data_IF_237553783942
#
_entry.id   IF_237553783942
#
_cell.length_a   1.000
_cell.length_b   1.000
_cell.length_c   1.000
_cell.angle_alpha   90.00
_cell.angle_beta   90.00
_cell.angle_gamma   90.00
#
_symmetry.space_group_name_H-M   'P 1'
#
loop_
_entity.id
_entity.type
_entity.pdbx_description
1 polymer ?
#
# COMPACT_ATOMS: atom_id res chain seq x y z
N UNK A 1 -9.73 3.51 -15.51
CA UNK A 1 -8.10 2.04 -15.08
C UNK A 1 -8.94 1.25 -14.08
N UNK A 2 -8.37 0.08 -14.19
CA UNK A 2 -8.55 -1.12 -13.94
C UNK A 2 -7.73 -1.23 -12.96
N UNK A 3 -7.75 -1.82 -11.58
CA UNK A 3 -7.05 -2.37 -10.54
C UNK A 3 -5.98 -3.30 -11.00
N UNK A 4 -6.01 -4.28 -12.01
CA UNK A 4 -5.07 -4.88 -13.08
C UNK A 4 -3.69 -3.98 -13.09
N UNK A 5 -4.01 -2.68 -13.55
CA UNK A 5 -2.63 -1.49 -13.45
C UNK A 5 -2.00 -1.41 -12.26
N UNK A 6 -2.69 -1.98 -11.56
CA UNK A 6 -1.69 -1.52 -10.03
C UNK A 6 -0.79 -2.76 -9.59
N UNK A 7 -1.75 -4.23 -9.84
CA UNK A 7 -0.96 -4.71 -10.03
C UNK A 7 0.54 -5.37 -10.63
N UNK A 8 0.22 -4.72 -11.76
CA UNK A 8 1.49 -4.85 -12.90
C UNK A 8 2.66 -3.67 -12.46
N UNK A 9 2.12 -2.70 -12.06
CA UNK A 9 3.44 -2.01 -11.58
C UNK A 9 3.76 -2.12 -10.21
N UNK A 10 3.09 -2.56 -9.20
CA UNK A 10 3.38 -3.31 -7.86
C UNK A 10 5.03 -4.44 -8.21
N UNK A 11 4.63 -5.43 -9.03
CA UNK A 11 5.13 -6.45 -9.84
C UNK A 11 6.33 -6.08 -10.38
N UNK A 12 6.02 -4.38 -11.08
CA UNK A 12 7.23 -4.16 -12.18
C UNK A 12 7.88 -3.32 -11.08
N UNK A 13 7.67 -2.62 -10.00
CA UNK A 13 8.65 -1.61 -9.02
C UNK A 13 9.66 -3.19 -7.99
N UNK A 14 9.09 -4.08 -7.92
CA UNK A 14 9.67 -5.25 -7.03
C UNK A 14 10.79 -6.09 -8.24
N UNK A 15 10.38 -5.90 -9.49
CA UNK A 15 11.63 -6.34 -10.30
C UNK A 15 12.78 -5.35 -10.69
N UNK A 16 12.04 -3.89 -10.77
CA UNK A 16 13.27 -3.39 -11.33
C UNK A 16 14.08 -2.59 -9.91
N UNK A 17 13.92 -2.83 -8.84
CA UNK A 17 14.18 -2.55 -7.80
C UNK A 17 13.69 -1.41 -7.02
N UNK A 18 13.58 -0.22 -8.19
CA UNK A 18 13.14 0.72 -8.01
C UNK A 18 12.13 1.24 -6.93
N UNK A 19 12.38 2.19 -5.73
CA UNK A 19 11.53 2.83 -4.62
C UNK A 19 10.74 3.73 -5.44
N UNK A 20 9.28 4.45 -4.93
CA UNK A 20 8.41 5.44 -5.13
C UNK A 20 8.73 6.34 -4.32
N UNK A 21 8.59 7.47 -4.08
CA UNK A 21 8.01 7.99 -3.09
C UNK A 21 6.36 8.99 -3.44
N UNK A 22 5.37 8.68 -2.33
CA UNK A 22 4.23 9.39 -2.40
C UNK A 22 3.77 10.24 -1.23
N UNK A 23 3.42 10.98 -0.84
CA UNK A 23 2.86 11.66 0.41
C UNK A 23 3.92 11.50 1.56
N UNK A 24 5.32 11.82 0.82
CA UNK A 24 6.32 12.24 1.94
C UNK A 24 7.25 11.13 2.23
N UNK A 25 6.19 9.45 1.84
CA UNK A 25 6.42 8.25 1.66
C UNK A 25 7.31 7.61 1.26
N UNK A 26 8.50 6.75 1.47
CA UNK A 26 9.63 6.40 0.50
C UNK A 26 8.98 4.71 0.52
N UNK A 27 8.12 4.24 -0.77
CA UNK A 27 7.92 3.03 -0.41
C UNK A 27 8.98 1.95 -1.79
N UNK A 28 9.73 1.29 -1.18
CA UNK A 28 10.25 -0.08 -2.35
C UNK A 28 9.96 -1.59 -2.28
N UNK A 29 9.63 -1.90 -3.06
CA UNK A 29 9.23 -3.24 -3.02
C UNK A 29 10.08 -4.30 -3.08
N UNK A 30 9.95 -5.34 -2.35
CA UNK A 30 11.04 -6.17 -1.94
C UNK A 30 10.68 -7.46 -2.84
N UNK A 31 9.60 -7.89 -2.51
CA UNK A 31 8.90 -8.64 -2.94
C UNK A 31 7.62 -8.57 -3.35
N UNK A 32 7.05 -8.94 -4.23
CA UNK A 32 5.50 -8.52 -4.32
C UNK A 32 4.58 -9.49 -3.82
N UNK A 33 4.66 -10.61 -3.41
CA UNK A 33 3.60 -11.57 -3.00
C UNK A 33 3.11 -12.73 -3.68
N UNK A 34 2.54 -13.20 -3.71
CA UNK A 34 1.92 -14.26 -4.43
C UNK A 34 0.39 -13.35 -4.64
N UNK A 35 -0.03 -13.41 -6.11
CA UNK A 35 -1.49 -12.91 -6.36
C UNK A 35 -2.22 -13.83 -5.88
N UNK A 36 -3.40 -13.35 -5.33
CA UNK A 36 -4.35 -13.77 -4.54
C UNK A 36 -5.66 -14.35 -5.55
N UNK A 37 -5.56 -15.30 -6.15
CA UNK A 37 -7.19 -15.69 -7.30
C UNK A 37 -8.11 -15.63 -6.41
N UNK A 38 -8.66 -15.64 -4.99
CA UNK A 38 -9.74 -16.27 -4.05
C UNK A 38 -9.96 -15.01 -2.96
N UNK A 39 -10.58 -15.81 -2.16
CA UNK A 39 -11.06 -14.70 -1.64
C UNK A 39 -9.94 -13.95 -0.21
N UNK A 40 -9.89 -12.70 0.08
CA UNK A 40 -9.04 -11.80 0.80
C UNK A 40 -8.30 -10.87 -0.01
N UNK A 41 -6.87 -10.40 0.67
CA UNK A 41 -6.01 -9.16 -0.10
C UNK A 41 -5.40 -9.68 -1.09
N UNK A 42 -5.32 -8.76 -2.13
CA UNK A 42 -4.73 -9.07 -3.83
C UNK A 42 -3.72 -9.61 -3.98
N UNK A 43 -2.43 -9.47 -2.85
CA UNK A 43 -1.42 -10.23 -2.54
C UNK A 43 -1.07 -10.68 -0.86
N UNK A 44 -0.73 -11.76 -1.44
CA UNK A 44 -0.05 -12.69 0.10
C UNK A 44 1.26 -12.60 0.03
N UNK A 45 1.57 -11.97 1.48
CA UNK A 45 3.29 -12.65 2.15
C UNK A 45 4.09 -11.46 1.14
N UNK A 46 3.52 -10.30 1.17
CA UNK A 46 4.13 -9.18 0.29
C UNK A 46 5.48 -8.64 1.34
N UNK A 47 6.62 -8.24 0.79
CA UNK A 47 7.76 -7.68 1.47
C UNK A 47 8.10 -6.55 0.88
N UNK A 48 7.92 -5.33 1.37
CA UNK A 48 8.43 -4.26 1.01
C UNK A 48 9.01 -3.54 2.42
N UNK A 49 9.99 -2.50 1.41
CA UNK A 49 10.17 -1.31 2.69
C UNK A 49 9.56 -0.11 2.58
N UNK A 50 9.08 0.58 3.81
CA UNK A 50 8.54 1.41 3.80
C UNK A 50 9.35 2.24 4.92
N UNK A 51 9.99 3.78 4.41
CA UNK A 51 10.26 4.77 5.05
C UNK A 51 11.03 4.25 5.83
N UNK A 52 12.32 2.94 5.30
CA UNK A 52 13.45 2.69 5.67
C UNK A 52 12.89 1.21 6.81
N UNK A 53 11.81 1.21 7.17
CA UNK A 53 11.13 -0.10 8.06
C UNK A 53 11.01 -1.06 6.83
N UNK A 54 11.39 -2.53 7.36
CA UNK A 54 10.90 -3.69 6.30
C UNK A 54 9.88 -4.39 6.78
N UNK A 55 8.72 -4.79 6.10
CA UNK A 55 7.37 -5.07 6.28
C UNK A 55 7.17 -6.39 5.87
N UNK A 56 6.85 -7.28 6.62
CA UNK A 56 6.24 -9.12 5.90
C UNK A 56 4.76 -8.76 5.86
N UNK A 57 3.74 -8.93 5.32
CA UNK A 57 2.31 -8.83 4.97
C UNK A 57 1.55 -9.06 3.75
N UNK A 58 0.43 -8.71 4.08
CA UNK A 58 -0.39 -8.71 2.54
C UNK A 58 -0.51 -7.37 2.04
N UNK A 59 -0.90 -7.33 1.05
CA UNK A 59 -1.01 -5.87 0.06
C UNK A 59 -2.48 -6.12 -0.58
N UNK A 60 -3.44 -4.58 -0.32
CA UNK A 60 -4.80 -4.40 -0.91
C UNK A 60 -4.36 -3.25 -1.55
N UNK A 61 -4.84 -3.28 -3.12
CA UNK A 61 -5.16 -2.44 -4.22
C UNK A 61 -5.94 -1.86 -4.64
N UNK A 62 -6.64 -0.66 -4.83
CA UNK A 62 -7.98 -0.28 -5.18
C UNK A 62 -7.71 1.07 -6.18
N UNK A 63 -8.73 1.52 -6.47
CA UNK A 63 -8.74 2.55 -7.52
C UNK A 63 -8.85 3.71 -6.35
N UNK A 64 -9.41 3.80 -5.12
CA UNK A 64 -10.07 4.81 -4.70
C UNK A 64 -9.85 4.69 -3.18
N UNK A 65 -9.41 5.48 -2.16
CA UNK A 65 -9.05 4.74 -0.72
C UNK A 65 -10.65 4.28 -0.10
N UNK A 66 -11.68 4.97 -0.43
CA UNK A 66 -12.77 4.83 0.19
C UNK A 66 -13.27 3.43 -0.50
N UNK A 67 -12.79 2.99 -1.06
CA UNK A 67 -13.17 1.42 -1.75
C UNK A 67 -13.13 0.45 -0.78
N UNK A 68 -11.88 0.53 -0.22
CA UNK A 68 -11.56 -0.24 1.49
C UNK A 68 -12.69 -0.22 2.45
N UNK A 69 -13.72 0.49 2.34
CA UNK A 69 -14.99 0.57 3.15
C UNK A 69 -16.17 0.63 2.77
N UNK A 70 -16.20 0.96 1.20
CA UNK A 70 -17.31 -0.03 0.41
C UNK A 70 -17.48 -1.14 0.08
N UNK A 71 -16.31 -1.72 -0.01
CA UNK A 71 -15.72 -3.24 0.16
C UNK A 71 -15.98 -4.37 1.63
N UNK A 72 -16.41 -3.56 2.38
CA UNK A 72 -16.43 -3.95 3.89
C UNK A 72 -15.68 -4.23 4.32
N UNK A 73 -13.82 -4.60 3.83
CA UNK A 73 -12.77 -5.01 4.08
C UNK A 73 -12.40 -4.70 5.52
N UNK A 74 -12.44 -3.58 5.98
CA UNK A 74 -12.54 -3.07 7.32
C UNK A 74 -13.54 -3.91 8.32
N UNK A 75 -14.51 -4.86 7.88
CA UNK A 75 -14.93 -5.67 8.50
C UNK A 75 -14.43 -7.66 8.81
N UNK A 76 -13.87 -7.53 7.18
CA UNK A 76 -13.37 -8.86 6.78
C UNK A 76 -12.05 -9.04 7.75
N UNK A 77 -12.22 -10.13 8.26
CA UNK A 77 -10.77 -11.06 9.30
C UNK A 77 -10.01 -11.82 7.64
N UNK A 78 -10.28 -11.77 6.76
CA UNK A 78 -9.62 -12.18 5.66
C UNK A 78 -8.67 -10.95 5.20
N UNK A 79 -9.10 -9.58 5.71
CA UNK A 79 -7.96 -8.55 5.50
C UNK A 79 -7.32 -8.28 6.87
N UNK A 80 -7.14 -9.06 7.62
CA UNK A 80 -6.58 -8.43 8.77
C UNK A 80 -5.06 -8.54 8.97
N UNK A 81 -4.30 -9.27 7.68
CA UNK A 81 -3.25 -9.19 7.67
C UNK A 81 -2.29 -8.09 6.69
N UNK A 82 -3.44 -7.33 5.83
CA UNK A 82 -2.78 -6.18 5.02
C UNK A 82 -2.00 -5.23 5.92
N UNK A 83 -0.63 -5.25 5.55
CA UNK A 83 -0.22 -4.09 5.86
C UNK A 83 0.24 -2.54 4.90
N UNK A 84 -0.09 -2.93 3.62
CA UNK A 84 -0.57 -1.66 2.98
C UNK A 84 -1.09 -1.87 1.74
N UNK A 85 -2.13 -0.39 2.04
CA UNK A 85 -3.07 -0.19 0.97
C UNK A 85 -2.62 0.89 -0.59
N UNK A 86 -2.53 -0.07 -1.69
CA UNK A 86 -2.33 0.61 -2.93
C UNK A 86 -3.19 1.64 -3.70
N UNK A 87 -2.92 2.86 -3.89
CA UNK A 87 -4.11 3.22 -4.93
C UNK A 87 -3.63 4.00 -5.66
N UNK A 88 -4.65 4.27 -6.58
CA UNK A 88 -4.41 4.31 -7.89
C UNK A 88 -4.49 6.51 -7.82
N UNK A 89 -5.81 6.92 -7.05
CA UNK A 89 -5.85 7.72 -6.88
C UNK A 89 -5.35 8.48 -5.77
N UNK A 90 -4.66 9.72 -5.83
CA UNK A 90 -4.35 10.06 -4.40
C UNK A 90 -5.87 10.96 -3.53
N UNK A 91 -5.99 10.68 -2.02
CA UNK A 91 -6.82 11.07 -1.29
C UNK A 91 -6.07 12.34 -0.78
N UNK A 92 -6.69 13.66 -0.65
CA UNK A 92 -5.98 14.62 0.04
C UNK A 92 -5.92 14.40 1.83
N UNK A 93 -7.06 13.79 1.79
CA UNK A 93 -7.24 13.51 4.02
C UNK A 93 -7.08 12.45 4.00
N UNK A 94 -6.52 11.63 3.47
CA UNK A 94 -6.97 9.84 3.87
C UNK A 94 -5.80 9.08 3.02
N UNK A 95 -4.70 9.35 4.13
CA UNK A 95 -3.51 8.53 3.99
C UNK A 95 -3.46 7.44 4.37
N UNK A 96 -4.33 6.97 4.93
CA UNK A 96 -4.97 5.50 5.88
C UNK A 96 -5.85 4.87 5.67
N UNK A 97 -6.18 3.58 6.10
CA UNK A 97 -7.27 2.93 6.58
C UNK A 97 -6.98 2.44 7.29
N UNK A 98 -8.23 2.06 8.29
CA UNK A 98 -8.29 1.28 9.52
C UNK A 98 -8.61 -0.26 9.34
N UNK A 99 -8.45 -1.80 10.11
CA UNK A 99 -9.23 -2.54 9.78
C UNK A 99 -9.66 -2.76 11.45
N UNK A 100 -10.93 -3.33 11.38
CA UNK A 100 -11.62 -3.25 12.68
C UNK A 100 -11.07 -4.14 13.58
N UNK A 101 -10.20 -5.07 13.46
CA UNK A 101 -9.60 -6.01 14.51
C UNK A 101 -7.69 -5.71 14.63
N UNK A 102 -7.83 -4.53 13.54
CA UNK A 102 -6.43 -4.13 14.02
C UNK A 102 -6.12 -2.73 15.17
N UNK A 103 -5.52 -2.13 15.61
CA UNK A 103 -5.12 -1.15 16.35
C UNK A 103 -4.57 -0.06 15.29
N UNK A 104 -3.53 -0.86 14.34
CA UNK A 104 -2.70 0.25 14.07
C UNK A 104 -3.06 0.57 12.40
N UNK A 105 -3.53 1.86 12.13
CA UNK A 105 -3.72 2.10 10.56
C UNK A 105 -3.27 1.63 9.69
N UNK A 106 -3.46 1.37 8.19
CA UNK A 106 -2.59 0.55 7.53
C UNK A 106 -2.35 1.52 6.69
N UNK A 107 -1.45 1.78 6.15
CA UNK A 107 -0.24 3.30 5.24
C UNK A 107 -1.49 2.70 3.84
N UNK A 108 -1.89 3.95 3.36
CA UNK A 108 -2.18 4.21 1.62
C UNK A 108 -1.62 5.10 0.79
N UNK A 109 -1.04 4.47 0.25
CA UNK A 109 -0.08 4.88 -0.81
C UNK A 109 -0.38 4.76 -2.37
N UNK A 110 -0.40 6.03 -2.53
CA UNK A 110 -0.78 6.28 -4.07
C UNK A 110 0.50 5.95 -5.07
N UNK A 111 0.42 5.16 -6.00
CA UNK A 111 0.66 4.72 -7.29
C UNK A 111 0.58 5.26 -8.28
N UNK A 112 1.51 6.27 -9.23
CA UNK A 112 0.87 6.53 -10.46
C UNK A 112 1.77 5.58 -11.45
N UNK A 113 0.82 5.34 -12.43
CA UNK A 113 0.72 3.66 -13.01
C UNK A 113 0.83 4.53 -14.49
N UNK A 114 0.97 5.65 -14.91
CA UNK A 114 1.49 5.96 -15.89
C UNK A 114 2.78 6.52 -15.74
N UNK A 115 3.33 6.78 -15.06
CA UNK A 115 4.67 7.06 -14.98
C UNK A 115 5.61 6.71 -14.80
N UNK A 116 6.67 6.34 -15.98
CA UNK A 116 8.00 5.40 -16.77
C UNK A 116 8.29 6.07 -15.19
N UNK A 117 8.76 5.47 -14.65
CA UNK A 117 10.26 5.28 -13.14
C UNK A 117 11.26 6.43 -13.71
N UNK A 118 10.34 7.99 -13.50
CA UNK A 118 11.76 9.10 -12.63
C UNK A 118 11.09 9.59 -11.73
N UNK A 119 11.75 10.20 -10.75
CA UNK A 119 11.52 10.67 -9.76
C UNK A 119 10.57 11.58 -9.86
N UNK A 120 9.35 11.69 -10.12
CA UNK A 120 8.11 12.85 -10.01
C UNK A 120 7.68 12.56 -8.23
N UNK A 121 8.41 13.53 -8.00
CA UNK A 121 7.73 14.28 -6.73
C UNK A 121 6.26 14.63 -6.57
N UNK A 122 5.73 13.27 -5.76
CA UNK A 122 4.13 13.81 -5.62
C UNK A 122 4.55 15.27 -4.64
N UNK A 123 3.31 16.45 -4.94
CA UNK A 123 3.11 17.55 -4.84
C UNK A 123 3.26 17.51 -2.92
N UNK A 124 4.04 17.76 -2.18
CA UNK A 124 4.24 17.78 -0.65
C UNK A 124 3.40 19.27 -0.48
N UNK A 125 2.09 18.77 0.21
CA UNK A 125 1.61 20.04 1.41
C UNK A 125 1.38 18.94 2.66
N UNK A 126 1.70 18.80 3.70
CA UNK A 126 1.34 18.62 4.81
C UNK A 126 1.22 17.04 5.36
N UNK A 127 2.46 16.46 5.98
CA UNK A 127 2.84 15.75 6.54
C UNK A 127 2.05 15.83 8.00
N UNK A 128 0.97 14.43 8.61
CA UNK A 128 1.15 14.73 9.89
C UNK A 128 2.39 13.73 10.56
N UNK A 129 3.08 14.27 11.79
CA UNK A 129 4.21 13.79 12.49
C UNK A 129 4.04 12.10 12.41
N UNK A 130 4.40 11.32 12.52
CA UNK A 130 4.87 10.04 12.95
C UNK A 130 3.57 9.07 12.76
N UNK A 131 3.85 7.99 12.24
CA UNK A 131 3.48 6.56 12.94
C UNK A 131 4.18 6.26 14.20
N UNK A 132 3.33 5.20 15.59
CA UNK A 132 4.59 4.79 16.08
C UNK A 132 5.56 3.65 15.40
N UNK A 133 6.74 3.09 15.93
CA UNK A 133 7.47 2.64 15.29
C UNK A 133 6.98 1.38 15.55
N UNK A 134 6.63 0.04 14.43
CA UNK A 134 6.19 -0.96 14.76
C UNK A 134 7.22 -1.69 14.56
N UNK A 135 7.74 -2.08 15.74
CA UNK A 135 9.41 -2.81 16.12
C UNK A 135 8.92 -3.70 17.03
N UNK A 136 9.43 -5.26 16.60
CA UNK A 136 9.42 -6.29 17.03
C UNK A 136 8.31 -7.03 17.05
N UNK A 137 8.16 -7.82 15.65
CA UNK A 137 7.03 -9.10 16.47
C UNK A 137 8.01 -10.60 15.85
N UNK A 138 8.51 -11.16 16.52
CA UNK A 138 9.19 -12.17 15.64
C UNK A 138 7.86 -13.42 15.51
#
# INVERSE_FOLDING_TARGET
>A
MREEELYKKWRQLARSGQGVSCGGHRLRVLSPGRLNETRGPDFVAARFELDGVVYQGDVECHRDVRDWYRHRHHLDEAFANVLLHLVAAPHPDLQTVRHRFSAEPIPTISINVAAESSLAECPLDRVPSSFPDILNRM
#
